data_IF_525809579569
#
_entry.id   IF_525809579569
#
_cell.length_a   1.000
_cell.length_b   1.000
_cell.length_c   1.000
_cell.angle_alpha   90.00
_cell.angle_beta   90.00
_cell.angle_gamma   90.00
#
_symmetry.space_group_name_H-M   'P 1'
#
loop_
_entity.id
_entity.type
_entity.pdbx_description
1 polymer ?
#
# COMPACT_ATOMS: atom_id res chain seq x y z
N UNK A 1 -2.24 44.01 -50.07
CA UNK A 1 -1.72 43.03 -50.27
C UNK A 1 -0.59 42.26 -49.45
N UNK A 2 -0.97 41.97 -48.42
CA UNK A 2 0.16 42.06 -46.80
C UNK A 2 0.74 40.85 -47.38
N UNK A 3 2.00 40.82 -47.14
CA UNK A 3 2.64 39.84 -46.98
C UNK A 3 2.77 39.12 -45.71
N UNK A 4 2.14 37.78 -45.92
CA UNK A 4 1.96 36.78 -44.56
C UNK A 4 3.17 35.75 -44.68
N UNK A 5 4.39 36.41 -43.34
CA UNK A 5 5.28 35.95 -43.43
C UNK A 5 4.99 33.91 -42.71
N UNK A 6 4.94 33.04 -43.59
CA UNK A 6 4.87 31.63 -42.96
C UNK A 6 5.92 31.46 -42.50
N UNK A 7 5.83 30.84 -41.17
CA UNK A 7 6.41 30.05 -39.94
C UNK A 7 6.91 28.59 -40.67
N UNK A 8 7.85 28.27 -40.98
CA UNK A 8 8.16 27.08 -42.04
C UNK A 8 8.05 26.53 -40.64
N UNK A 9 7.28 25.22 -40.58
CA UNK A 9 7.65 24.30 -39.19
C UNK A 9 8.81 23.60 -39.61
N UNK A 10 9.85 23.40 -39.16
CA UNK A 10 10.91 22.66 -39.44
C UNK A 10 10.73 21.31 -39.34
N UNK A 11 10.93 20.24 -39.91
CA UNK A 11 10.40 18.94 -39.67
C UNK A 11 11.36 18.59 -38.13
N UNK A 12 9.83 17.78 -37.87
CA UNK A 12 10.53 16.29 -36.16
C UNK A 12 12.14 16.40 -35.74
N UNK A 13 12.71 17.44 -35.61
CA UNK A 13 14.36 16.24 -34.57
C UNK A 13 14.08 15.45 -34.64
N UNK A 14 14.24 14.35 -34.98
CA UNK A 14 14.63 12.51 -34.83
C UNK A 14 14.80 13.00 -33.41
N UNK A 15 14.21 12.70 -32.12
CA UNK A 15 14.71 12.64 -30.81
C UNK A 15 15.49 11.29 -31.18
N UNK A 16 16.68 10.67 -30.95
CA UNK A 16 16.98 9.41 -31.02
C UNK A 16 16.37 8.78 -29.64
N UNK A 17 15.99 8.02 -30.26
CA UNK A 17 15.05 6.87 -28.66
C UNK A 17 15.88 6.52 -27.74
N UNK A 18 15.61 7.23 -26.63
CA UNK A 18 16.38 7.03 -25.43
C UNK A 18 16.44 5.49 -25.01
N UNK A 19 17.60 5.12 -24.93
CA UNK A 19 17.20 3.56 -23.92
C UNK A 19 16.68 3.78 -23.28
N UNK A 20 15.55 2.45 -23.29
CA UNK A 20 14.46 2.43 -21.99
C UNK A 20 15.25 1.65 -21.39
N UNK A 21 15.75 2.48 -20.40
CA UNK A 21 16.46 2.64 -18.98
C UNK A 21 15.76 0.72 -18.52
N UNK A 22 16.45 -0.50 -17.99
CA UNK A 22 15.92 -1.60 -17.15
C UNK A 22 15.68 -1.03 -15.76
N UNK A 23 14.50 -0.95 -16.02
CA UNK A 23 13.84 0.16 -14.59
C UNK A 23 14.18 -1.10 -13.37
N UNK A 24 13.89 -2.29 -13.72
CA UNK A 24 13.98 -3.59 -12.45
C UNK A 24 15.29 -3.80 -12.47
N UNK A 25 16.00 -2.93 -10.86
CA UNK A 25 16.82 -3.41 -10.20
C UNK A 25 16.60 -3.87 -9.10
N UNK A 26 17.33 -5.04 -8.22
CA UNK A 26 16.91 -5.76 -7.18
C UNK A 26 18.25 -4.95 -6.02
N UNK A 27 18.54 -4.74 -6.76
CA UNK A 27 20.44 -3.85 -5.30
C UNK A 27 20.01 -3.82 -4.12
N UNK A 28 18.93 -3.13 -4.17
CA UNK A 28 18.06 -2.14 -2.77
C UNK A 28 17.54 -3.44 -1.87
N UNK A 29 17.54 -4.62 -2.27
CA UNK A 29 16.64 -5.17 -1.28
C UNK A 29 17.88 -6.38 -0.46
N UNK A 30 16.95 -6.27 0.52
CA UNK A 30 18.02 -7.14 1.70
C UNK A 30 17.06 -8.45 2.27
N UNK A 31 18.50 -8.65 3.01
CA UNK A 31 17.73 -10.43 3.74
C UNK A 31 16.87 -10.33 4.57
N UNK A 32 16.21 -11.24 5.05
CA UNK A 32 15.16 -11.38 5.89
C UNK A 32 16.05 -11.27 7.26
N UNK A 33 16.93 -11.74 7.28
CA UNK A 33 17.57 -11.77 8.93
C UNK A 33 18.51 -10.52 9.10
N UNK A 34 18.64 -9.58 7.93
CA UNK A 34 19.21 -7.82 8.07
C UNK A 34 18.27 -6.97 8.97
N UNK A 35 18.60 -6.42 10.10
CA UNK A 35 17.92 -5.26 11.09
C UNK A 35 16.37 -4.87 10.52
N UNK A 36 16.74 -4.54 9.13
CA UNK A 36 15.14 -4.02 8.38
C UNK A 36 15.05 -4.67 6.96
N UNK A 37 14.41 -5.80 7.13
CA UNK A 37 14.37 -6.36 5.86
C UNK A 37 13.72 -5.76 4.66
N UNK A 38 14.11 -5.42 3.51
CA UNK A 38 13.74 -4.50 2.13
C UNK A 38 13.18 -5.96 1.09
N UNK A 39 11.64 -5.81 0.91
CA UNK A 39 11.57 -6.77 -0.35
C UNK A 39 12.00 -6.08 -2.10
N UNK A 40 11.91 -6.86 -2.87
CA UNK A 40 12.14 -6.04 -4.03
C UNK A 40 10.72 -6.21 -4.55
N UNK A 41 10.92 -5.41 -5.53
CA UNK A 41 9.38 -4.48 -6.28
C UNK A 41 8.47 -5.70 -6.77
N UNK A 42 9.39 -6.82 -7.53
CA UNK A 42 8.64 -7.73 -7.96
C UNK A 42 8.50 -9.25 -7.54
N UNK A 43 9.09 -9.01 -5.78
CA UNK A 43 8.37 -9.91 -5.10
C UNK A 43 6.77 -9.92 -4.60
N UNK A 44 5.95 -11.41 -4.74
CA UNK A 44 4.73 -11.62 -4.43
C UNK A 44 4.52 -11.09 -3.25
N UNK A 45 3.58 -10.22 -2.72
CA UNK A 45 2.80 -10.10 -1.41
C UNK A 45 2.08 -10.41 -1.40
N UNK A 46 1.74 -10.83 -0.56
CA UNK A 46 0.09 -11.64 -0.12
C UNK A 46 -0.81 -11.12 0.44
N UNK A 47 -1.58 -10.43 -0.09
CA UNK A 47 -2.76 -9.74 -0.23
C UNK A 47 -3.99 -10.73 0.74
N UNK A 48 -4.19 -10.19 2.50
CA UNK A 48 -5.13 -10.46 3.21
C UNK A 48 -6.05 -10.61 3.11
N UNK A 49 -6.63 -9.99 1.89
CA UNK A 49 -7.92 -10.35 1.14
C UNK A 49 -8.08 -11.01 0.16
N UNK A 50 -9.13 -12.16 0.26
CA UNK A 50 -9.25 -12.96 -0.59
C UNK A 50 -10.41 -12.35 -1.27
N UNK A 51 -9.75 -11.87 -2.67
CA UNK A 51 -10.56 -11.02 -3.73
C UNK A 51 -11.91 -12.17 -3.65
N UNK A 52 -11.75 -13.06 -4.44
CA UNK A 52 -12.68 -13.93 -4.21
C UNK A 52 -13.72 -14.16 -3.29
N UNK A 53 -13.87 -13.73 -2.28
CA UNK A 53 -14.76 -14.03 -1.28
C UNK A 53 -15.16 -12.56 -0.68
N UNK A 54 -14.06 -11.53 -0.86
CA UNK A 54 -14.16 -10.00 -0.42
C UNK A 54 -15.67 -9.47 -1.33
N UNK A 55 -16.09 -9.61 -2.49
CA UNK A 55 -17.07 -8.83 -2.60
C UNK A 55 -18.14 -9.82 -2.79
N UNK A 56 -18.71 -10.74 -2.41
CA UNK A 56 -19.80 -11.56 -2.43
C UNK A 56 -21.05 -11.45 -1.45
N UNK A 57 -21.90 -11.81 -1.96
CA UNK A 57 -23.27 -11.70 -0.98
C UNK A 57 -23.50 -12.13 0.35
N UNK A 58 -22.55 -13.26 0.62
CA UNK A 58 -22.21 -14.01 1.60
C UNK A 58 -21.64 -12.97 2.42
N UNK A 59 -20.58 -12.40 2.30
CA UNK A 59 -20.17 -11.39 3.04
C UNK A 59 -21.14 -10.22 3.44
N UNK A 60 -21.61 -9.79 2.45
CA UNK A 60 -23.21 -8.95 2.91
C UNK A 60 -24.02 -9.55 4.21
N UNK A 61 -24.46 -10.33 3.73
CA UNK A 61 -25.44 -11.14 4.97
C UNK A 61 -24.76 -11.27 6.20
N UNK A 62 -23.17 -11.27 6.15
CA UNK A 62 -22.76 -11.81 7.07
C UNK A 62 -22.57 -10.29 8.14
N UNK A 63 -22.17 -8.98 7.14
CA UNK A 63 -21.87 -8.21 7.83
C UNK A 63 -23.30 -7.51 8.08
N UNK A 64 -24.44 -7.70 8.05
CA UNK A 64 -25.42 -7.09 7.99
C UNK A 64 -26.48 -7.75 9.29
N UNK A 65 -26.21 -8.86 9.62
CA UNK A 65 -26.36 -9.87 10.73
C UNK A 65 -25.04 -9.22 12.00
N UNK A 66 -23.98 -8.53 11.48
CA UNK A 66 -23.43 -8.56 12.70
C UNK A 66 -23.21 -6.85 12.72
N UNK A 67 -23.80 -6.09 11.96
CA UNK A 67 -24.03 -4.90 12.50
C UNK A 67 -24.98 -4.63 13.15
N UNK A 68 -26.11 -5.44 12.98
CA UNK A 68 -27.48 -5.24 14.17
C UNK A 68 -27.20 -6.36 15.79
N UNK A 69 -26.19 -6.91 15.85
CA UNK A 69 -26.01 -7.55 17.04
C UNK A 69 -25.33 -6.92 17.95
N UNK A 70 -25.92 -6.66 19.08
CA UNK A 70 -25.87 -5.92 19.99
C UNK A 70 -25.02 -6.26 21.15
N UNK A 71 -24.85 -7.55 21.10
CA UNK A 71 -24.13 -8.69 22.09
C UNK A 71 -22.46 -8.22 21.62
N UNK A 72 -22.27 -7.60 20.49
CA UNK A 72 -21.31 -7.04 20.04
C UNK A 72 -20.88 -5.79 21.00
N UNK A 73 -21.39 -5.42 20.97
CA UNK A 73 -21.38 -3.90 22.15
C UNK A 73 -21.20 -4.10 23.40
N UNK A 74 -20.26 -3.32 23.78
CA UNK A 74 -19.79 -3.22 25.44
C UNK A 74 -20.94 -2.49 25.87
N UNK A 75 -21.29 -2.99 27.09
CA UNK A 75 -22.80 -2.47 27.64
C UNK A 75 -22.84 -1.30 28.61
N UNK A 76 -21.02 -0.72 28.41
CA UNK A 76 -20.57 0.44 29.80
C UNK A 76 -20.14 1.70 28.93
N UNK A 77 -20.22 2.93 29.60
CA UNK A 77 -19.39 3.92 28.80
C UNK A 77 -17.97 3.48 29.19
N UNK A 78 -17.23 3.94 28.14
CA UNK A 78 -15.76 3.58 27.84
C UNK A 78 -15.03 5.16 28.06
N UNK A 79 -15.98 6.10 28.37
CA UNK A 79 -15.55 7.24 29.13
C UNK A 79 -14.32 7.56 30.38
N UNK A 80 -13.70 7.29 30.31
CA UNK A 80 -13.07 7.47 31.59
C UNK A 80 -12.39 6.12 32.07
N UNK A 81 -12.67 5.76 31.16
CA UNK A 81 -12.04 3.82 31.86
C UNK A 81 -10.91 4.03 31.30
N UNK A 82 -9.76 3.82 32.57
CA UNK A 82 -8.25 3.19 32.70
C UNK A 82 -8.36 2.02 31.56
N UNK A 83 -7.55 1.71 30.41
CA UNK A 83 -7.27 0.41 30.00
C UNK A 83 -6.63 -0.73 31.16
N UNK A 84 -7.52 -1.69 30.93
CA UNK A 84 -6.74 -2.86 31.80
C UNK A 84 -5.55 -3.60 31.64
N UNK A 85 -4.93 -3.08 30.74
CA UNK A 85 -3.74 -3.59 30.56
C UNK A 85 -2.60 -2.07 30.74
N UNK A 86 -1.49 -1.92 31.28
CA UNK A 86 -0.54 -0.85 30.48
C UNK A 86 -0.38 -1.30 29.16
N UNK A 87 0.00 0.10 28.53
CA UNK A 87 0.32 0.25 26.80
C UNK A 87 2.05 -0.25 26.97
N UNK A 88 2.32 -1.33 26.76
CA UNK A 88 3.64 -1.53 26.37
C UNK A 88 4.03 -1.00 25.23
N UNK A 89 4.91 -0.27 24.77
CA UNK A 89 5.91 0.33 24.12
C UNK A 89 6.61 -0.76 23.56
N UNK A 90 6.97 -1.38 22.39
CA UNK A 90 7.28 -2.32 21.60
C UNK A 90 8.63 -1.97 21.34
N UNK A 91 9.40 -0.51 21.88
CA UNK A 91 10.67 0.22 21.44
C UNK A 91 12.01 -0.57 22.17
N UNK A 92 12.15 -1.58 22.78
CA UNK A 92 13.30 -2.43 23.23
C UNK A 92 13.47 -3.63 22.95
N UNK A 93 12.98 -4.45 21.81
CA UNK A 93 13.51 -5.61 21.47
C UNK A 93 14.45 -5.60 20.43
N UNK A 94 14.81 -4.20 19.84
CA UNK A 94 16.15 -4.41 19.18
C UNK A 94 17.61 -4.30 19.75
N UNK A 95 17.90 -4.46 20.90
CA UNK A 95 19.06 -4.45 21.49
C UNK A 95 19.52 -5.72 22.13
N UNK A 96 20.51 -6.62 21.24
CA UNK A 96 21.03 -7.83 21.36
C UNK A 96 21.58 -8.73 20.09
N UNK A 97 22.54 -8.45 20.64
CA UNK A 97 23.81 -9.51 19.62
C UNK A 97 24.00 -9.23 18.34
#
# INVERSE_FOLDING_TARGET
MSQAHGRKQDPSAEHPEAPEGQVRDASYATKQNDPVPVQSDDTEVDDPIKGEAADTDQQLERDEKEAVDKSNIIHERTRGAKPQASYKQQLDQLEGE
#
